data_IF_207386735981
#
_entry.id   IF_207386735981
#
_cell.length_a   1.000
_cell.length_b   1.000
_cell.length_c   1.000
_cell.angle_alpha   90.00
_cell.angle_beta   90.00
_cell.angle_gamma   90.00
#
_symmetry.space_group_name_H-M   'P 1'
#
loop_
_entity.id
_entity.type
_entity.pdbx_description
1 polymer ?
#
# COMPACT_ATOMS: atom_id res chain seq x y z
N UNK A 1 2.22 -21.52 12.41
CA UNK A 1 2.85 -20.62 11.83
C UNK A 1 2.76 -19.10 11.24
N UNK A 2 2.16 -18.53 11.76
CA UNK A 2 1.86 -16.86 10.83
C UNK A 2 2.72 -16.85 9.54
N UNK A 3 2.06 -16.95 8.39
CA UNK A 3 3.13 -16.32 7.14
C UNK A 3 3.28 -14.75 7.31
N UNK A 4 4.62 -14.73 7.62
CA UNK A 4 5.37 -13.61 7.83
C UNK A 4 5.18 -12.43 6.57
N UNK A 5 4.58 -12.80 5.93
CA UNK A 5 4.93 -12.32 4.06
C UNK A 5 3.55 -11.76 3.65
N UNK A 6 3.42 -10.69 3.37
CA UNK A 6 2.41 -10.35 2.20
C UNK A 6 2.40 -10.83 1.27
N UNK A 7 1.20 -11.50 -0.06
CA UNK A 7 1.58 -11.66 -0.69
C UNK A 7 1.64 -10.33 -1.81
N UNK A 8 2.12 -10.61 -3.12
CA UNK A 8 2.47 -9.82 -3.56
C UNK A 8 0.98 -9.16 -4.17
N UNK A 9 0.05 -9.73 -4.75
CA UNK A 9 -1.16 -9.41 -4.94
C UNK A 9 -2.31 -9.02 -3.63
N UNK A 10 -2.26 -9.68 -2.52
CA UNK A 10 -2.50 -8.73 -1.34
C UNK A 10 -2.20 -7.68 -1.61
N UNK A 11 -1.03 -7.53 -1.21
CA UNK A 11 0.01 -6.29 -1.24
C UNK A 11 -0.82 -4.93 -2.02
N UNK A 12 -0.85 -5.30 -3.54
CA UNK A 12 -1.39 -4.72 -4.52
C UNK A 12 -3.05 -3.80 -4.33
N UNK A 13 -3.57 -5.03 -3.84
CA UNK A 13 -4.80 -4.76 -3.74
C UNK A 13 -5.07 -3.80 -2.16
N UNK A 14 -4.62 -3.89 -0.97
CA UNK A 14 -4.40 -3.46 -0.19
C UNK A 14 -4.07 -1.59 -0.47
N UNK A 15 -3.30 -1.57 -1.66
CA UNK A 15 -2.81 -0.38 -1.63
C UNK A 15 -3.56 0.20 -2.96
N UNK A 16 -4.65 -0.47 -3.54
CA UNK A 16 -5.42 0.05 -4.20
C UNK A 16 -6.60 0.62 -3.37
N UNK A 17 -7.24 -0.28 -2.14
CA UNK A 17 -8.52 0.15 -1.28
C UNK A 17 -7.96 1.30 -0.93
N UNK A 18 -6.49 1.17 -0.30
CA UNK A 18 -5.91 3.13 0.50
C UNK A 18 -5.91 4.31 -0.95
N UNK A 19 -5.81 3.78 -2.38
CA UNK A 19 -6.02 4.82 -2.90
C UNK A 19 -7.29 5.21 -3.45
N UNK A 20 -8.25 4.39 -3.38
CA UNK A 20 -9.68 4.56 -3.82
C UNK A 20 -10.26 5.46 -2.29
N UNK A 21 -9.96 4.71 -1.42
CA UNK A 21 -10.46 5.85 0.07
C UNK A 21 -9.97 6.93 0.09
N UNK A 22 -9.05 7.71 -0.58
CA UNK A 22 -8.42 8.54 -0.07
C UNK A 22 -9.12 9.44 -1.33
N UNK A 23 -9.15 9.03 -2.73
CA UNK A 23 -9.97 9.26 -3.72
C UNK A 23 -11.53 9.74 -3.30
N UNK A 24 -12.07 8.76 -2.54
CA UNK A 24 -13.23 9.09 -2.10
C UNK A 24 -13.83 9.66 -1.52
N UNK A 25 -12.68 10.26 -0.01
CA UNK A 25 -12.63 11.53 0.42
C UNK A 25 -12.75 12.53 0.19
N UNK A 26 -11.70 12.77 -0.65
CA UNK A 26 -11.37 13.88 -1.14
C UNK A 26 -12.32 14.62 -1.88
N UNK A 27 -13.36 13.54 -2.83
CA UNK A 27 -14.20 13.57 -3.86
C UNK A 27 -15.59 14.21 -2.78
N UNK A 28 -15.58 13.60 -1.75
CA UNK A 28 -16.97 13.67 -0.49
C UNK A 28 -16.66 15.11 0.11
N UNK A 29 -15.01 15.67 0.39
CA UNK A 29 -15.09 17.22 1.11
C UNK A 29 -15.04 18.00 -0.33
N UNK A 30 -14.95 17.77 -1.56
CA UNK A 30 -14.62 18.67 -2.58
C UNK A 30 -16.56 19.34 -2.71
N UNK A 31 -17.32 17.75 -2.56
CA UNK A 31 -18.76 18.24 -2.21
C UNK A 31 -19.50 19.05 -1.80
N UNK A 32 -18.75 19.33 -0.57
CA UNK A 32 -19.16 20.29 0.55
C UNK A 32 -19.36 21.31 0.08
N UNK A 33 -20.59 22.20 0.93
CA UNK A 33 -20.88 23.18 0.44
C UNK A 33 -19.97 24.72 0.87
N UNK A 34 -19.54 25.45 -0.09
CA UNK A 34 -18.32 26.59 0.53
C UNK A 34 -19.00 27.59 1.25
N UNK A 35 -20.29 27.76 1.47
CA UNK A 35 -20.89 28.53 2.15
C UNK A 35 -22.19 28.15 3.03
N UNK A 36 -22.93 28.30 3.53
CA UNK A 36 -24.16 28.06 4.07
C UNK A 36 -25.23 29.03 4.79
N UNK A 37 -26.24 29.22 4.19
CA UNK A 37 -27.24 30.38 4.91
C UNK A 37 -28.06 29.82 5.58
N UNK A 38 -27.70 29.80 7.07
CA UNK A 38 -28.46 29.57 8.19
C UNK A 38 -29.01 30.12 8.74
N UNK A 39 -28.67 31.65 8.93
CA UNK A 39 -29.46 32.56 9.51
C UNK A 39 -28.46 32.69 10.26
N UNK A 40 -28.86 33.15 12.13
CA UNK A 40 -28.06 33.29 12.96
C UNK A 40 -27.17 32.04 13.20
N UNK A 41 -27.52 30.31 12.80
CA UNK A 41 -26.46 29.43 12.63
C UNK A 41 -25.38 29.22 11.62
N UNK A 42 -25.18 29.71 10.88
CA UNK A 42 -24.31 30.49 9.60
C UNK A 42 -22.84 30.20 10.25
N UNK A 43 -22.51 31.17 11.17
CA UNK A 43 -21.50 30.61 11.36
C UNK A 43 -21.30 29.68 12.44
N UNK A 44 -21.65 28.90 13.35
CA UNK A 44 -21.59 27.11 13.60
C UNK A 44 -21.60 26.32 12.47
N UNK A 45 -22.12 26.18 11.51
CA UNK A 45 -21.92 25.75 10.91
C UNK A 45 -20.89 25.47 9.56
N UNK A 46 -20.51 26.80 9.53
CA UNK A 46 -19.50 26.85 8.69
C UNK A 46 -18.55 26.70 9.17
N UNK A 47 -18.19 26.85 10.69
CA UNK A 47 -17.35 25.99 11.17
C UNK A 47 -16.82 24.56 11.44
N UNK A 48 -18.18 24.14 11.30
CA UNK A 48 -18.21 22.22 11.28
C UNK A 48 -17.92 22.13 9.91
N UNK A 49 -18.47 22.71 8.55
CA UNK A 49 -17.75 22.24 7.74
C UNK A 49 -16.60 22.35 7.20
N UNK A 50 -15.87 23.72 7.79
CA UNK A 50 -13.93 24.02 7.89
C UNK A 50 -13.67 22.51 8.70
N UNK A 51 -13.93 22.18 9.74
CA UNK A 51 -13.45 20.97 10.76
C UNK A 51 -13.64 19.95 9.53
N UNK A 52 -14.38 19.72 9.25
CA UNK A 52 -14.71 18.37 8.44
C UNK A 52 -13.89 18.35 7.46
N UNK A 53 -13.79 19.62 6.49
CA UNK A 53 -12.95 18.98 5.59
C UNK A 53 -11.43 19.51 6.28
N UNK A 54 -10.95 19.90 7.46
CA UNK A 54 -9.77 19.39 7.48
C UNK A 54 -9.14 17.94 7.83
N UNK A 55 -10.34 17.45 8.25
CA UNK A 55 -10.62 15.76 8.87
C UNK A 55 -10.46 15.57 7.82
N UNK A 56 -11.11 15.21 6.55
CA UNK A 56 -11.06 14.78 5.29
C UNK A 56 -9.64 14.90 4.93
N UNK A 57 -9.07 16.01 4.90
CA UNK A 57 -7.71 16.26 4.05
C UNK A 57 -6.42 15.29 4.84
N UNK A 58 -6.75 15.41 5.96
CA UNK A 58 -5.67 14.65 7.05
C UNK A 58 -5.81 13.19 6.68
N UNK A 59 -6.96 12.53 6.83
CA UNK A 59 -7.47 11.25 6.40
C UNK A 59 -7.24 10.92 5.12
N UNK A 60 -7.27 11.58 3.95
CA UNK A 60 -7.02 11.30 2.66
C UNK A 60 -5.52 11.30 2.78
N UNK A 61 -4.66 12.35 3.49
CA UNK A 61 -3.08 12.31 3.41
C UNK A 61 -2.65 10.51 4.46
N UNK A 62 -3.61 10.53 5.40
CA UNK A 62 -3.28 8.77 6.23
C UNK A 62 -3.29 7.72 4.91
N UNK A 63 -4.80 7.94 4.33
CA UNK A 63 -4.63 6.54 2.90
C UNK A 63 -3.59 6.85 2.39
N UNK A 64 -3.17 8.01 1.51
CA UNK A 64 -2.25 7.92 0.80
C UNK A 64 -0.66 7.60 1.54
N UNK A 65 -0.65 7.62 2.45
CA UNK A 65 0.75 7.21 3.18
C UNK A 65 0.83 6.00 3.54
N UNK A 66 -0.29 5.41 3.64
CA UNK A 66 -0.41 3.85 4.24
C UNK A 66 -0.29 3.16 2.41
N UNK A 67 -1.20 3.52 1.79
CA UNK A 67 -0.42 3.35 -0.09
C UNK A 67 0.86 2.75 0.00
N UNK A 68 1.25 4.18 0.06
CA UNK A 68 2.53 3.83 0.07
C UNK A 68 3.60 3.64 0.25
N UNK A 69 3.31 2.97 1.77
CA UNK A 69 4.29 2.28 2.42
C UNK A 69 3.61 0.51 2.18
N UNK A 70 2.70 0.57 1.96
CA UNK A 70 2.41 -0.69 1.30
C UNK A 70 3.37 -1.11 0.12
N UNK A 71 2.86 -0.71 -0.66
CA UNK A 71 3.88 -0.03 -2.14
C UNK A 71 5.27 -0.36 -2.02
N UNK A 72 5.95 0.09 -1.12
CA UNK A 72 7.30 -0.27 -0.68
C UNK A 72 7.74 -1.45 0.10
N UNK A 73 6.79 -2.13 0.57
CA UNK A 73 7.04 -3.38 1.49
C UNK A 73 6.75 -4.26 0.00
N UNK A 74 6.09 -4.49 -0.52
CA UNK A 74 5.77 -5.25 -1.62
C UNK A 74 7.19 -5.05 -2.17
N UNK A 75 7.89 -3.89 -2.94
CA UNK A 75 8.47 -3.68 -3.83
C UNK A 75 9.83 -4.29 -3.41
N UNK A 76 10.77 -4.24 -1.74
CA UNK A 76 11.43 -4.55 -0.86
C UNK A 76 11.46 -6.09 -0.79
N UNK A 77 10.11 -6.43 -0.62
CA UNK A 77 10.07 -8.30 -0.40
C UNK A 77 10.03 -8.66 -1.81
N UNK A 78 9.93 -8.17 -3.12
CA UNK A 78 10.42 -8.50 -4.51
C UNK A 78 11.54 -8.94 -4.64
N UNK A 79 12.38 -7.18 -4.33
CA UNK A 79 13.64 -7.44 -5.02
C UNK A 79 14.58 -8.17 -4.10
N UNK A 80 14.01 -8.54 -2.81
CA UNK A 80 14.95 -9.45 -1.98
C UNK A 80 14.70 -10.88 -2.53
N UNK A 81 13.54 -11.00 -2.75
CA UNK A 81 13.60 -12.33 -3.64
C UNK A 81 14.15 -12.71 -4.56
N UNK A 82 14.28 -11.83 -5.57
CA UNK A 82 15.34 -11.76 -7.09
C UNK A 82 16.68 -11.87 -6.15
N UNK A 83 17.39 -11.18 -5.45
CA UNK A 83 18.56 -10.97 -4.44
C UNK A 83 18.68 -12.19 -4.39
N UNK A 84 17.82 -13.21 -3.00
CA UNK A 84 17.93 -14.37 -2.97
C UNK A 84 18.10 -15.75 -3.86
N UNK A 85 17.34 -15.35 -5.10
CA UNK A 85 17.11 -16.34 -6.02
C UNK A 85 18.62 -16.45 -6.91
N UNK A 86 18.99 -15.26 -7.03
CA UNK A 86 20.38 -15.43 -7.55
C UNK A 86 21.50 -16.68 -6.91
N UNK A 87 21.78 -16.22 -5.85
CA UNK A 87 22.91 -16.75 -5.34
C UNK A 87 22.36 -18.36 -5.24
N UNK A 88 21.05 -18.66 -5.12
CA UNK A 88 20.47 -20.10 -4.34
C UNK A 88 20.37 -20.91 -5.83
N UNK A 89 19.90 -20.41 -7.19
CA UNK A 89 20.03 -20.48 -8.41
C UNK A 89 21.63 -21.14 -9.06
N UNK A 90 22.78 -20.39 -8.05
CA UNK A 90 24.37 -20.64 -8.69
C UNK A 90 24.34 -21.89 -7.80
N UNK A 91 24.03 -21.84 -6.33
CA UNK A 91 24.30 -22.73 -5.84
C UNK A 91 23.66 -24.58 -6.21
N UNK A 92 22.67 -24.52 -6.94
CA UNK A 92 21.97 -25.64 -7.29
C UNK A 92 22.19 -25.96 -8.78
N UNK A 93 23.23 -24.37 -9.50
CA UNK A 93 23.90 -25.19 -10.23
C UNK A 93 25.19 -25.86 -10.45
N UNK A 94 25.56 -25.26 -8.85
CA UNK A 94 27.12 -25.99 -8.79
C UNK A 94 27.04 -27.37 -8.22
N UNK A 95 26.12 -27.56 -7.56
CA UNK A 95 25.91 -28.85 -7.21
C UNK A 95 25.44 -29.89 -8.13
N UNK A 96 25.27 -29.42 -9.06
CA UNK A 96 24.50 -30.55 -10.29
C UNK A 96 25.78 -30.04 -11.85
N UNK A 97 26.97 -31.00 -11.19
CA UNK A 97 28.11 -30.07 -12.17
C UNK A 97 27.95 -31.55 -13.23
N UNK A 98 27.77 -32.63 -12.43
CA UNK A 98 27.95 -34.56 -13.39
C UNK A 98 26.98 -35.01 -12.68
N UNK A 99 25.78 -35.74 -13.29
CA UNK A 99 25.10 -36.22 -12.53
C UNK A 99 26.04 -38.04 -13.30
N UNK A 100 27.42 -38.16 -13.48
CA UNK A 100 27.71 -39.08 -13.62
C UNK A 100 28.75 -39.62 -12.09
N UNK A 101 28.15 -40.12 -11.30
CA UNK A 101 28.96 -40.92 -10.90
C UNK A 101 29.81 -42.27 -11.20
N UNK A 102 31.05 -41.56 -11.02
CA UNK A 102 32.51 -42.73 -11.20
C UNK A 102 31.85 -43.92 -11.07
N UNK A 103 31.45 -44.85 -12.18
CA UNK A 103 31.52 -46.32 -11.90
C UNK A 103 32.32 -47.29 -11.84
N UNK A 104 32.82 -47.54 -10.45
CA UNK A 104 33.40 -48.17 -9.87
C UNK A 104 33.99 -49.39 -10.33
N UNK A 105 34.95 -49.91 -11.05
CA UNK A 105 35.21 -50.81 -12.00
C UNK A 105 35.13 -52.57 -10.89
#
# INVERSE_FOLDING_TARGET
MSKVRIDPGDGAQIATLHKEAASGIEKTASSLPGTVDAGIASALISDILAQLTGHADQLSIANESVRNMVSSVVKDLDQTDEEAAGPLRRLKSSLNPGGEHPRSR
#
